data_IF_537140235527
#
_entry.id   IF_537140235527
#
_cell.length_a   1.000
_cell.length_b   1.000
_cell.length_c   1.000
_cell.angle_alpha   90.00
_cell.angle_beta   90.00
_cell.angle_gamma   90.00
#
_symmetry.space_group_name_H-M   'P 1'
#
loop_
_entity.id
_entity.type
_entity.pdbx_description
1 polymer ?
#
# COMPACT_ATOMS: atom_id res chain seq x y z
N UNK A 1 19.97 -18.56 4.74
CA UNK A 1 18.98 -17.26 5.19
C UNK A 1 20.19 -16.33 4.15
N UNK A 2 19.11 -15.99 2.97
CA UNK A 2 19.02 -15.18 1.97
C UNK A 2 18.71 -14.17 2.02
N UNK A 3 18.99 -12.80 1.37
CA UNK A 3 18.27 -11.51 1.62
C UNK A 3 18.08 -10.66 0.54
N UNK A 4 16.86 -10.29 -0.25
CA UNK A 4 16.92 -9.38 -1.50
C UNK A 4 15.91 -8.29 -0.46
N UNK A 5 16.41 -7.17 -1.48
CA UNK A 5 15.56 -5.96 -1.39
C UNK A 5 15.73 -5.03 -2.52
N UNK A 6 14.46 -4.22 -3.00
CA UNK A 6 14.21 -3.65 -3.78
C UNK A 6 13.02 -2.27 -3.79
N UNK A 7 13.28 -1.43 -4.00
CA UNK A 7 12.41 -0.04 -4.20
C UNK A 7 11.32 0.03 -5.70
N UNK A 8 9.96 -0.28 -5.33
CA UNK A 8 9.29 -0.03 -6.12
C UNK A 8 8.79 1.56 -6.30
N UNK A 9 8.75 2.15 -7.16
CA UNK A 9 8.14 3.23 -7.51
C UNK A 9 6.46 3.16 -7.82
N UNK A 10 5.77 3.46 -7.29
CA UNK A 10 3.72 3.71 -7.76
C UNK A 10 3.62 5.08 -8.32
N UNK A 11 3.10 5.30 -9.47
CA UNK A 11 2.86 6.78 -9.30
C UNK A 11 1.75 6.84 -9.47
N UNK A 12 0.71 7.79 -8.42
CA UNK A 12 -0.77 8.22 -8.53
C UNK A 12 -1.26 9.37 -9.25
N UNK A 13 -2.10 9.21 -9.50
CA UNK A 13 -2.88 10.40 -9.93
C UNK A 13 -3.99 10.83 -9.15
N UNK A 14 -4.42 11.21 -8.06
CA UNK A 14 -5.26 11.00 -6.55
C UNK A 14 -5.67 9.87 -6.08
N UNK A 15 -6.60 10.38 -5.42
CA UNK A 15 -7.09 8.96 -4.17
C UNK A 15 -7.23 7.65 -4.77
N UNK A 16 -7.23 6.53 -4.11
CA UNK A 16 -7.84 5.61 -4.72
C UNK A 16 -6.90 4.16 -4.36
N UNK A 17 -7.29 2.81 -4.74
CA UNK A 17 -5.99 1.92 -4.54
C UNK A 17 -5.47 1.56 -5.89
N UNK A 18 -4.11 1.61 -5.56
CA UNK A 18 -3.28 1.28 -6.81
C UNK A 18 -2.68 -0.03 -6.32
N UNK A 19 -3.56 -1.21 -7.78
CA UNK A 19 -2.84 -2.66 -7.98
C UNK A 19 -1.27 -2.93 -7.54
N UNK A 20 -0.61 -3.08 -7.25
CA UNK A 20 0.93 -3.58 -7.42
C UNK A 20 1.32 -4.98 -7.18
N UNK A 21 0.49 -5.75 -7.04
CA UNK A 21 0.71 -7.67 -6.78
C UNK A 21 1.40 -7.95 -7.76
N UNK A 22 1.59 -7.82 -8.91
CA UNK A 22 2.41 -8.87 -10.23
C UNK A 22 4.10 -8.28 -9.91
N UNK A 23 4.06 -6.78 -9.54
CA UNK A 23 5.46 -5.81 -9.37
C UNK A 23 6.31 -6.86 -7.94
N UNK A 24 5.40 -7.44 -7.25
CA UNK A 24 6.05 -7.54 -5.91
C UNK A 24 5.98 -9.29 -6.40
N UNK A 25 4.85 -9.91 -6.90
CA UNK A 25 5.73 -11.24 -7.61
C UNK A 25 6.36 -11.45 -8.27
N UNK A 26 6.53 -10.46 -9.18
CA UNK A 26 8.06 -10.61 -9.85
C UNK A 26 9.38 -10.29 -8.94
N UNK A 27 9.41 -9.62 -7.94
CA UNK A 27 10.41 -9.31 -7.14
C UNK A 27 10.76 -10.67 -6.43
N UNK A 28 9.87 -11.51 -5.71
CA UNK A 28 9.90 -12.35 -5.29
C UNK A 28 10.35 -13.60 -6.04
N UNK A 29 9.66 -13.82 -7.26
CA UNK A 29 10.41 -15.08 -8.40
C UNK A 29 12.00 -14.46 -8.66
N UNK A 30 12.40 -13.19 -9.05
CA UNK A 30 13.83 -13.13 -9.33
C UNK A 30 14.58 -12.93 -7.73
N UNK A 31 13.93 -13.14 -6.63
CA UNK A 31 14.75 -12.57 -5.62
C UNK A 31 15.77 -14.07 -5.03
N UNK A 32 14.91 -15.67 -6.08
CA UNK A 32 15.18 -17.43 -5.77
C UNK A 32 15.28 -17.65 -4.55
N UNK A 33 14.61 -16.82 -3.39
CA UNK A 33 14.38 -17.31 -2.17
C UNK A 33 13.08 -18.14 -2.16
N UNK A 34 12.91 -19.11 -2.13
CA UNK A 34 12.17 -20.46 -2.39
C UNK A 34 11.09 -20.12 -1.43
N UNK A 35 11.72 -19.90 0.36
CA UNK A 35 10.76 -20.16 1.60
C UNK A 35 11.43 -18.95 2.47
N UNK A 36 10.05 -17.96 2.83
CA UNK A 36 10.84 -16.95 3.42
C UNK A 36 9.54 -15.85 3.71
N UNK A 37 10.02 -14.33 4.49
CA UNK A 37 9.25 -13.65 5.15
C UNK A 37 9.35 -12.34 3.66
N UNK A 38 8.00 -11.39 3.00
CA UNK A 38 8.36 -10.85 2.38
C UNK A 38 7.93 -9.46 3.23
N UNK A 39 8.40 -8.31 3.62
CA UNK A 39 8.27 -7.45 4.48
C UNK A 39 7.79 -6.08 2.91
N UNK A 40 6.99 -5.32 3.06
CA UNK A 40 6.61 -4.13 2.11
C UNK A 40 6.27 -2.95 3.04
N UNK A 41 7.06 -1.93 2.74
CA UNK A 41 7.21 -0.81 3.54
C UNK A 41 7.21 0.37 2.80
N UNK A 42 5.90 1.04 3.08
CA UNK A 42 5.40 2.43 2.94
C UNK A 42 6.48 3.42 3.40
N UNK A 43 7.08 4.64 2.54
CA UNK A 43 8.05 5.34 2.84
C UNK A 43 7.42 6.78 2.91
N UNK A 44 6.09 6.43 2.89
CA UNK A 44 5.25 7.95 2.86
C UNK A 44 4.31 7.83 4.35
N UNK A 45 3.44 9.40 4.78
CA UNK A 45 3.02 9.43 5.71
C UNK A 45 1.27 9.47 5.10
N UNK A 46 1.18 9.60 4.09
CA UNK A 46 -0.19 10.09 3.33
C UNK A 46 -0.15 9.55 2.23
N UNK A 47 0.30 8.16 2.37
CA UNK A 47 -0.36 6.83 1.71
C UNK A 47 -0.21 5.59 2.38
N UNK A 48 -0.58 4.30 2.03
CA UNK A 48 -1.04 3.10 3.45
C UNK A 48 -0.85 1.71 1.94
N UNK A 49 -0.41 1.08 2.77
CA UNK A 49 -0.46 -0.10 2.13
C UNK A 49 -1.41 -1.15 2.75
N UNK A 50 -2.41 -1.98 1.61
CA UNK A 50 -3.27 -2.96 2.13
C UNK A 50 -3.35 -4.44 1.01
N UNK A 51 -4.00 -5.11 1.73
CA UNK A 51 -4.60 -5.73 0.97
C UNK A 51 -5.63 -6.47 1.25
N UNK A 52 -6.26 -6.46 0.10
CA UNK A 52 -8.06 -6.54 -0.20
C UNK A 52 -8.39 -7.29 -1.42
N UNK A 53 -10.01 -7.40 -1.42
CA UNK A 53 -9.93 -7.85 -2.96
C UNK A 53 -9.87 -7.47 -3.90
N UNK A 54 -9.15 -8.43 -5.11
CA UNK A 54 -9.28 -7.43 -6.97
C UNK A 54 -10.07 -7.98 -7.32
N UNK A 55 -11.21 -8.74 -7.25
CA UNK A 55 -11.95 -9.23 -8.44
C UNK A 55 -12.98 -7.96 -8.29
N UNK A 56 -13.75 -7.93 -7.10
CA UNK A 56 -14.96 -7.05 -7.44
C UNK A 56 -14.60 -5.50 -7.32
N UNK A 57 -14.83 -4.41 -8.27
CA UNK A 57 -14.46 -2.58 -8.29
C UNK A 57 -14.88 -2.23 -7.32
N UNK A 58 -16.13 -2.92 -6.61
CA UNK A 58 -16.85 -1.60 -5.82
C UNK A 58 -16.26 -1.74 -5.03
N UNK A 59 -15.50 -2.90 -4.27
CA UNK A 59 -14.79 -3.21 -2.86
C UNK A 59 -14.18 -2.02 -3.07
N UNK A 60 -13.33 -1.69 -4.38
CA UNK A 60 -12.29 -0.18 -3.89
C UNK A 60 -12.92 0.70 -3.79
N UNK A 61 -14.31 1.53 -4.31
CA UNK A 61 -15.10 2.66 -4.52
C UNK A 61 -15.59 2.59 -3.17
N UNK A 62 -16.28 1.55 -2.31
CA UNK A 62 -16.49 1.49 -0.85
C UNK A 62 -15.28 1.83 -0.05
N UNK A 63 -14.23 1.22 0.03
CA UNK A 63 -13.13 1.13 0.86
C UNK A 63 -12.62 3.18 0.52
N UNK A 64 -13.02 3.24 -0.61
CA UNK A 64 -12.42 5.15 -0.82
C UNK A 64 -13.61 5.66 0.24
N UNK A 65 -14.83 5.53 -0.35
CA UNK A 65 -15.83 6.23 0.15
C UNK A 65 -16.42 6.64 1.61
N UNK A 66 -15.48 4.85 2.27
CA UNK A 66 -15.73 5.07 3.47
C UNK A 66 -14.85 5.61 4.36
N UNK A 67 -13.21 5.79 4.05
CA UNK A 67 -12.03 6.52 4.42
C UNK A 67 -12.61 7.87 4.25
N UNK A 68 -13.18 8.00 3.18
CA UNK A 68 -13.67 9.61 2.85
C UNK A 68 -14.78 10.66 4.11
N UNK A 69 -15.61 9.62 4.56
CA UNK A 69 -15.99 9.93 5.81
C UNK A 69 -15.34 9.50 6.89
N UNK A 70 -14.55 8.80 7.04
CA UNK A 70 -13.98 8.86 8.48
C UNK A 70 -13.21 10.00 8.52
N UNK A 71 -12.14 10.22 7.94
CA UNK A 71 -11.21 11.74 7.76
C UNK A 71 -11.77 12.34 6.62
N UNK A 72 -12.89 13.14 6.66
CA UNK A 72 -13.05 14.29 5.93
C UNK A 72 -12.42 15.47 5.78
N UNK A 73 -12.19 15.72 4.56
CA UNK A 73 -11.56 17.42 4.61
C UNK A 73 -12.02 18.38 5.35
N UNK A 74 -11.24 19.56 5.25
CA UNK A 74 -11.85 20.31 6.26
C UNK A 74 -12.21 20.42 7.43
N UNK A 75 -11.87 19.60 8.25
CA UNK A 75 -12.16 19.48 9.42
C UNK A 75 -11.43 21.03 10.43
N UNK A 76 -12.13 21.36 10.67
CA UNK A 76 -11.69 23.11 11.15
C UNK A 76 -10.77 22.99 13.01
N UNK A 77 -11.51 21.95 13.19
CA UNK A 77 -10.71 21.83 14.62
C UNK A 77 -9.10 21.16 14.72
N UNK A 78 -8.50 20.91 13.37
CA UNK A 78 -7.16 20.75 13.39
C UNK A 78 -6.13 21.36 12.91
N UNK A 79 -5.18 21.37 13.66
CA UNK A 79 -4.15 22.38 13.45
C UNK A 79 -3.11 22.15 12.45
N UNK A 80 -3.06 20.99 11.77
CA UNK A 80 -2.36 20.90 10.53
C UNK A 80 -3.60 20.83 9.14
N UNK A 81 -2.65 22.38 8.96
CA UNK A 81 -3.80 23.20 7.56
C UNK A 81 -2.53 23.39 6.30
N UNK A 82 -1.43 23.14 6.38
CA UNK A 82 -0.03 23.57 6.21
C UNK A 82 -0.06 23.50 4.25
N UNK A 83 -0.51 21.87 3.98
CA UNK A 83 -0.26 21.41 2.33
C UNK A 83 -1.44 20.91 1.87
N UNK A 84 -2.68 21.73 2.06
CA UNK A 84 -4.04 21.45 1.43
C UNK A 84 -5.27 20.39 1.68
N UNK A 85 -6.25 21.16 1.16
CA UNK A 85 -7.54 20.27 2.30
C UNK A 85 -7.65 18.63 2.70
N UNK A 86 -6.65 18.16 2.37
CA UNK A 86 -6.64 16.44 2.03
C UNK A 86 -5.51 16.12 2.42
N UNK A 87 -4.38 16.79 3.29
CA UNK A 87 -3.31 16.59 3.81
C UNK A 87 -3.10 15.71 4.97
N UNK A 88 -3.92 16.77 6.43
CA UNK A 88 -3.98 16.02 7.30
C UNK A 88 -5.27 14.95 7.38
N UNK A 89 -6.31 14.17 6.55
CA UNK A 89 -7.07 13.42 6.06
C UNK A 89 -6.01 12.19 5.67
N UNK A 90 -5.51 12.80 5.26
CA UNK A 90 -4.33 11.75 4.21
C UNK A 90 -3.60 10.66 5.76
N UNK A 91 -3.01 12.02 6.26
CA UNK A 91 -2.53 11.15 7.79
C UNK A 91 -3.01 10.49 8.89
N UNK A 92 -4.34 11.13 8.99
CA UNK A 92 -5.07 10.19 9.27
C UNK A 92 -5.36 8.51 8.78
N UNK A 93 -5.86 8.65 7.77
CA UNK A 93 -6.02 7.34 6.65
C UNK A 93 -5.08 6.21 7.06
N UNK A 94 -3.61 7.26 6.76
CA UNK A 94 -2.43 6.28 7.02
C UNK A 94 -2.43 5.84 8.32
N UNK A 95 -2.69 6.69 9.74
CA UNK A 95 -2.70 6.15 10.95
C UNK A 95 -3.44 4.85 11.30
N UNK A 96 -4.61 4.92 10.52
CA UNK A 96 -6.07 3.94 10.85
C UNK A 96 -5.57 2.85 9.68
N UNK A 97 -4.59 2.97 9.23
CA UNK A 97 -4.49 1.10 8.02
C UNK A 97 -2.67 1.08 8.18
N UNK A 98 -2.21 0.89 7.39
CA UNK A 98 -1.15 0.27 7.16
C UNK A 98 0.53 0.80 6.68
N UNK A 99 1.25 0.76 7.66
CA UNK A 99 2.68 1.83 6.22
C UNK A 99 3.46 0.27 5.98
N UNK A 100 3.06 -0.88 6.99
CA UNK A 100 4.22 -1.99 6.44
C UNK A 100 3.10 -3.30 6.78
N UNK A 101 3.25 -4.41 5.91
CA UNK A 101 3.02 -5.73 5.73
C UNK A 101 3.71 -6.29 5.12
N UNK A 102 3.26 -7.42 5.73
CA UNK A 102 4.39 -8.84 5.87
C UNK A 102 3.70 -9.81 5.16
N UNK A 103 4.27 -10.61 4.34
CA UNK A 103 3.51 -11.62 3.38
C UNK A 103 4.68 -13.07 3.22
N UNK A 104 3.99 -14.09 4.15
CA UNK A 104 4.36 -15.40 3.57
C UNK A 104 5.17 -15.72 1.91
N UNK A 105 6.57 -16.10 1.92
CA UNK A 105 6.96 -16.66 0.38
C UNK A 105 6.77 -18.17 0.91
N UNK A 106 6.27 -18.97 -0.05
CA UNK A 106 6.21 -20.52 -0.20
C UNK A 106 6.60 -20.99 -1.71
N UNK A 107 7.65 -21.37 -1.63
CA UNK A 107 7.45 -22.35 -3.28
C UNK A 107 7.86 -20.88 -4.35
N UNK A 108 8.74 -19.94 -3.99
CA UNK A 108 9.35 -19.23 -4.75
C UNK A 108 7.79 -18.31 -5.19
N UNK A 109 6.51 -18.19 -4.55
CA UNK A 109 5.06 -17.57 -4.77
C UNK A 109 4.58 -16.76 -3.26
N UNK A 110 4.05 -15.82 -3.35
CA UNK A 110 3.29 -14.97 -2.17
C UNK A 110 2.27 -15.77 -2.01
N UNK A 111 1.97 -16.09 -0.58
CA UNK A 111 0.89 -16.93 -0.33
C UNK A 111 -0.43 -15.92 -0.19
N UNK A 112 -1.17 -15.46 -1.19
CA UNK A 112 -2.04 -14.46 -0.76
C UNK A 112 -3.07 -15.51 -1.27
N UNK A 113 -4.20 -15.22 -0.82
CA UNK A 113 -6.01 -15.85 -0.97
C UNK A 113 -6.08 -15.44 -2.11
N UNK A 114 -6.67 -16.25 -3.25
CA UNK A 114 -7.59 -16.01 -4.75
C UNK A 114 -7.73 -14.64 -4.79
N UNK A 115 -8.57 -13.67 -4.12
CA UNK A 115 -8.70 -12.55 -4.23
C UNK A 115 -8.17 -11.51 -4.03
N UNK A 116 -7.16 -11.88 -3.17
CA UNK A 116 -5.98 -10.95 -2.47
C UNK A 116 -5.22 -10.24 -3.06
N UNK A 117 -5.49 -9.25 -3.77
CA UNK A 117 -4.35 -8.21 -3.93
C UNK A 117 -3.62 -7.31 -3.28
N UNK A 118 -2.18 -6.45 -3.64
CA UNK A 118 -1.72 -5.79 -2.72
C UNK A 118 -1.61 -4.18 -3.45
N UNK A 119 -2.38 -3.31 -2.82
CA UNK A 119 -2.38 -2.03 -3.20
C UNK A 119 -2.00 -1.12 -2.27
N UNK A 120 -1.18 0.01 -3.08
CA UNK A 120 -1.27 1.20 -2.70
C UNK A 120 -2.23 2.06 -2.82
N UNK A 121 -2.64 2.22 -1.22
CA UNK A 121 -3.79 3.46 -0.74
C UNK A 121 -3.47 4.69 -0.66
N UNK A 122 -3.77 5.52 -2.06
CA UNK A 122 -3.27 7.04 -2.32
C UNK A 122 -4.64 7.58 -1.86
N UNK A 123 -4.10 8.57 -1.00
CA UNK A 123 -4.83 9.50 0.35
C UNK A 123 -5.16 11.18 -0.34
N UNK A 124 -3.78 11.27 -0.98
CA UNK A 124 -3.94 12.93 -1.59
C UNK A 124 -4.53 12.48 -3.24
N UNK A 125 -4.77 14.29 -3.61
CA UNK A 125 -5.45 14.72 -4.43
C UNK A 125 -4.86 14.47 -5.41
N UNK A 126 -3.43 14.70 -5.55
CA UNK A 126 -2.51 14.92 -6.45
C UNK A 126 -1.98 14.01 -6.89
N UNK A 127 -1.05 14.09 -7.91
CA UNK A 127 -0.02 13.45 -8.35
C UNK A 127 1.02 12.94 -7.87
N UNK A 128 1.44 11.92 -6.93
CA UNK A 128 2.13 11.38 -6.49
C UNK A 128 3.02 10.30 -7.50
N UNK A 129 5.02 10.34 -6.84
CA UNK A 129 5.45 9.01 -6.88
C UNK A 129 5.70 8.62 -5.65
N UNK A 130 5.08 7.30 -5.43
CA UNK A 130 5.05 6.59 -4.26
C UNK A 130 6.31 5.66 -4.22
N UNK A 131 6.91 5.51 -2.60
CA UNK A 131 7.53 4.57 -2.66
C UNK A 131 8.01 3.39 -1.78
N UNK A 132 7.65 2.12 -2.07
CA UNK A 132 7.67 0.97 -1.05
C UNK A 132 8.52 -0.21 -1.36
N UNK A 133 9.80 0.09 0.02
CA UNK A 133 10.76 -1.39 0.08
C UNK A 133 9.98 -2.50 0.53
N UNK A 134 10.34 -3.37 -0.95
CA UNK A 134 10.34 -4.86 -0.61
C UNK A 134 11.41 -4.88 0.03
N UNK A 135 11.31 -6.15 1.08
CA UNK A 135 12.19 -6.64 1.54
C UNK A 135 12.01 -8.14 1.82
N UNK A 136 12.75 -8.76 1.51
CA UNK A 136 12.60 -10.45 1.99
C UNK A 136 13.50 -10.95 2.88
N UNK A 137 13.49 -12.11 3.37
CA UNK A 137 14.39 -12.80 4.26
C UNK A 137 13.90 -14.31 3.56
N UNK A 138 14.73 -15.20 4.22
CA UNK A 138 14.18 -16.47 3.69
C UNK A 138 15.31 -17.69 3.64
N UNK A 139 15.01 -18.77 2.62
CA UNK A 139 16.19 -19.17 2.40
C UNK A 139 16.13 -19.81 0.86
#
# INVERSE_FOLDING_TARGET
>A
MNLSHEVLEISTHGQGLYEFTNEVSSIVEQSKIEDGLLTLFCRHTSCSLLIQENADPDVRADLDEFFARIAPKNMDWIRHHLEGPDDMPAHIKTALTSISISIPVIGQKLVLGVWQGIYLFEHRDQNHNRQVLAHLIGN
#
